data_IF_794532411372
#
_entry.id   IF_794532411372
#
_cell.length_a   1.000
_cell.length_b   1.000
_cell.length_c   1.000
_cell.angle_alpha   90.00
_cell.angle_beta   90.00
_cell.angle_gamma   90.00
#
_symmetry.space_group_name_H-M   'P 1'
#
loop_
_entity.id
_entity.type
_entity.pdbx_description
1 polymer ?
#
# COMPACT_ATOMS: atom_id res chain seq x y z
N UNK A 1 3.56 22.95 24.10
CA UNK A 1 1.94 22.26 24.43
C UNK A 1 2.82 21.35 25.63
N UNK A 2 3.25 20.48 25.53
CA UNK A 2 3.64 19.55 26.58
C UNK A 2 3.97 19.90 27.89
N UNK A 3 4.68 20.72 27.68
CA UNK A 3 5.04 21.87 29.56
C UNK A 3 3.88 22.09 30.22
N UNK A 4 2.84 22.49 29.36
CA UNK A 4 1.89 23.11 30.37
C UNK A 4 1.09 22.13 31.00
N UNK A 5 0.80 20.85 30.45
CA UNK A 5 -0.07 19.63 31.08
C UNK A 5 0.81 18.98 32.26
N UNK A 6 1.86 19.06 32.72
CA UNK A 6 2.53 18.63 33.80
C UNK A 6 2.22 19.15 34.99
N UNK A 7 1.89 20.90 35.13
CA UNK A 7 1.39 21.20 35.77
C UNK A 7 0.07 21.26 36.67
N UNK A 8 -0.71 20.46 35.97
CA UNK A 8 -1.98 19.68 36.26
C UNK A 8 -2.11 18.09 35.99
N UNK A 9 -0.86 17.81 36.66
CA UNK A 9 -0.75 16.22 36.66
C UNK A 9 -1.50 15.74 35.53
N UNK A 10 -1.14 15.97 34.13
CA UNK A 10 -1.85 15.21 33.06
C UNK A 10 -0.85 14.49 32.02
N UNK A 11 -0.90 13.50 31.48
CA UNK A 11 0.23 13.05 31.04
C UNK A 11 0.05 12.30 29.91
N UNK A 12 0.43 13.34 29.06
CA UNK A 12 0.16 12.94 27.14
C UNK A 12 1.56 12.07 26.79
N UNK A 13 0.85 11.18 26.29
CA UNK A 13 1.78 10.14 25.66
C UNK A 13 1.68 10.22 23.81
N UNK A 14 2.69 9.63 23.60
CA UNK A 14 2.59 9.51 21.93
C UNK A 14 1.30 8.59 21.38
N UNK A 15 1.04 9.16 20.45
CA UNK A 15 -0.33 7.93 19.52
C UNK A 15 0.70 7.64 18.40
N UNK A 16 0.83 6.20 17.90
CA UNK A 16 1.03 5.69 17.04
C UNK A 16 0.38 5.91 15.73
N UNK A 17 0.83 6.81 14.97
CA UNK A 17 0.13 7.56 13.92
C UNK A 17 0.54 5.82 12.60
N UNK A 18 -0.15 5.78 11.66
CA UNK A 18 0.09 5.41 10.40
C UNK A 18 0.44 5.72 9.39
N UNK A 19 1.37 6.81 9.53
CA UNK A 19 2.40 7.62 8.87
C UNK A 19 3.79 7.07 9.12
N UNK A 20 5.12 7.53 7.80
CA UNK A 20 6.15 7.22 7.50
C UNK A 20 6.84 8.35 8.25
N UNK A 21 7.40 8.21 9.41
CA UNK A 21 8.32 9.28 9.88
C UNK A 21 9.78 9.61 8.78
N UNK A 22 10.18 8.57 8.36
CA UNK A 22 11.32 8.68 7.36
C UNK A 22 11.08 7.94 6.03
N UNK A 23 11.62 7.83 4.94
CA UNK A 23 11.60 6.92 3.83
C UNK A 23 11.60 5.49 4.58
N UNK A 24 10.71 4.78 3.95
CA UNK A 24 10.89 3.18 4.38
C UNK A 24 10.15 2.58 3.27
N UNK A 25 10.58 1.04 3.17
CA UNK A 25 10.11 0.04 2.38
C UNK A 25 9.05 -0.94 2.69
N UNK A 26 7.96 -0.93 2.79
CA UNK A 26 7.22 -1.84 3.13
C UNK A 26 7.57 -3.50 3.00
N UNK A 27 7.20 -4.24 3.37
CA UNK A 27 7.13 -5.77 3.05
C UNK A 27 6.70 -6.38 1.94
N UNK A 28 5.87 -5.68 1.42
CA UNK A 28 5.23 -5.87 -0.30
C UNK A 28 6.83 -5.22 -0.80
N UNK A 29 7.40 -4.89 -0.68
CA UNK A 29 8.40 -3.78 -1.45
C UNK A 29 7.66 -2.64 -2.17
N UNK A 30 6.94 -1.87 -1.54
CA UNK A 30 6.80 -0.47 -1.75
C UNK A 30 6.84 0.52 -1.42
N UNK A 31 7.57 1.26 -2.03
CA UNK A 31 8.26 2.76 -1.50
C UNK A 31 7.49 3.63 -0.84
N UNK A 32 7.61 4.07 0.52
CA UNK A 32 7.28 5.21 1.13
C UNK A 32 7.87 6.13 1.80
N UNK A 33 7.49 7.52 1.55
CA UNK A 33 8.13 8.44 1.41
C UNK A 33 7.58 9.01 2.98
N UNK A 34 8.76 10.16 3.63
CA UNK A 34 8.62 10.42 5.00
C UNK A 34 7.69 11.73 4.89
N UNK A 35 6.72 11.41 6.33
CA UNK A 35 5.22 12.00 6.11
C UNK A 35 5.36 13.67 6.32
N UNK A 36 5.12 15.01 5.54
CA UNK A 36 5.29 16.07 5.84
C UNK A 36 4.58 17.02 6.77
N UNK A 37 3.58 16.30 6.81
CA UNK A 37 2.64 16.80 8.14
C UNK A 37 1.20 17.56 7.31
N UNK A 38 1.32 17.38 6.34
CA UNK A 38 0.15 18.23 4.80
C UNK A 38 -1.15 18.57 5.00
N UNK A 39 -1.27 17.92 5.92
CA UNK A 39 -2.74 17.78 6.33
C UNK A 39 -3.77 17.28 5.83
N UNK A 40 -3.64 16.66 4.91
CA UNK A 40 -4.40 15.87 4.21
C UNK A 40 -5.07 13.82 4.92
N UNK A 41 -4.27 14.04 5.92
CA UNK A 41 -4.69 12.70 6.18
C UNK A 41 -6.25 12.28 6.88
N UNK A 42 -7.43 13.40 6.65
CA UNK A 42 -8.56 13.33 7.54
C UNK A 42 -9.90 13.30 6.82
N UNK A 43 -9.26 12.35 5.21
CA UNK A 43 -10.61 12.31 4.51
C UNK A 43 -9.59 11.94 3.03
N UNK A 44 -8.75 12.63 2.38
CA UNK A 44 -7.71 12.73 1.27
C UNK A 44 -6.78 11.72 1.04
N UNK A 45 -6.26 10.94 -0.12
CA UNK A 45 -5.09 10.41 -0.24
C UNK A 45 -4.22 11.17 0.12
N UNK A 46 -2.95 10.26 0.31
CA UNK A 46 -1.93 10.66 1.06
C UNK A 46 -1.29 10.94 -0.54
N UNK A 47 -0.96 12.44 -0.72
CA UNK A 47 0.10 12.55 -2.15
C UNK A 47 1.99 12.52 -1.99
N UNK A 48 1.76 12.12 -0.57
CA UNK A 48 3.67 12.12 -0.56
C UNK A 48 4.00 10.07 -0.16
N UNK A 49 3.01 9.40 -0.39
CA UNK A 49 2.93 8.20 -0.51
C UNK A 49 3.24 7.89 1.18
N UNK A 50 3.23 8.62 2.13
CA UNK A 50 3.85 8.30 3.28
C UNK A 50 2.71 7.66 4.31
N UNK A 51 1.35 7.54 4.15
CA UNK A 51 -0.08 7.16 4.40
C UNK A 51 0.33 5.46 4.43
N UNK A 52 0.17 4.90 5.33
CA UNK A 52 -0.18 3.23 5.39
C UNK A 52 -1.93 2.79 4.65
N UNK A 53 -1.97 3.61 3.79
CA UNK A 53 -3.31 3.38 2.78
C UNK A 53 -3.11 1.93 2.27
N UNK A 54 -3.98 1.40 1.74
CA UNK A 54 -3.99 -0.05 1.06
C UNK A 54 -4.06 0.22 -0.24
N UNK A 55 -3.88 1.71 -1.02
CA UNK A 55 -4.27 1.80 -2.13
C UNK A 55 -2.50 1.72 -2.74
N UNK A 56 -1.38 2.17 -1.98
CA UNK A 56 -0.12 2.64 -2.45
C UNK A 56 0.96 1.64 -1.69
N UNK A 57 0.07 0.81 -0.45
CA UNK A 57 1.13 -0.20 0.15
C UNK A 57 0.75 -1.45 -0.22
N UNK A 58 -0.46 -1.86 -0.79
CA UNK A 58 -0.88 -3.58 -0.78
C UNK A 58 -1.07 -3.76 -2.53
N UNK A 59 -2.06 -2.49 -3.01
CA UNK A 59 -2.42 -2.92 -4.17
C UNK A 59 -1.47 -2.29 -5.23
N UNK A 60 -0.30 -2.52 -5.19
CA UNK A 60 1.00 -2.14 -6.41
C UNK A 60 1.15 -3.36 -6.49
N UNK A 61 1.37 -4.08 -5.48
CA UNK A 61 1.96 -5.89 -4.90
C UNK A 61 0.57 -6.84 -5.58
N UNK A 62 -0.39 -6.20 -5.10
CA UNK A 62 -1.41 -7.43 -5.58
C UNK A 62 -1.71 -7.37 -7.13
N UNK A 63 -2.11 -5.50 -7.80
CA UNK A 63 -2.24 -5.63 -9.12
C UNK A 63 -1.22 -6.49 -10.01
N UNK A 64 0.08 -7.40 -9.13
CA UNK A 64 0.97 -8.37 -9.91
C UNK A 64 0.57 -9.67 -9.69
N UNK A 65 -0.07 -10.02 -9.02
CA UNK A 65 -0.70 -11.34 -8.29
C UNK A 65 -1.94 -11.65 -9.94
N UNK A 66 -1.59 -13.06 -10.32
CA UNK A 66 -2.24 -12.97 -11.11
C UNK A 66 -4.32 -13.77 -10.86
N UNK A 67 -3.97 -14.00 -9.89
CA UNK A 67 -5.02 -14.82 -9.02
C UNK A 67 -5.90 -13.58 -8.62
N UNK A 68 -5.57 -12.42 -9.30
CA UNK A 68 -5.99 -10.69 -8.20
C UNK A 68 -7.24 -10.24 -9.50
N UNK A 69 -8.23 -9.98 -9.26
CA UNK A 69 -9.29 -9.35 -9.79
C UNK A 69 -9.08 -8.15 -9.21
N UNK A 70 -8.94 -6.68 -9.38
CA UNK A 70 -9.88 -5.10 -8.48
C UNK A 70 -10.98 -5.05 -9.49
N UNK A 71 -12.52 -5.19 -9.15
CA UNK A 71 -13.87 -4.97 -9.50
C UNK A 71 -14.10 -3.45 -8.83
N UNK A 72 -14.16 -2.48 -9.34
CA UNK A 72 -14.40 -0.63 -8.87
C UNK A 72 -15.70 -1.25 -9.44
N UNK A 73 -16.71 0.14 -8.22
CA UNK A 73 -18.03 -0.18 -9.03
C UNK A 73 -19.25 -1.29 -8.77
N UNK A 74 -18.11 -1.79 -7.51
CA UNK A 74 -19.26 -3.15 -7.38
C UNK A 74 -19.47 -3.03 -5.93
N UNK A 75 -21.26 -3.09 -5.72
CA UNK A 75 -21.75 -2.43 -4.62
C UNK A 75 -22.32 -4.26 -4.11
N UNK A 76 -21.84 -4.75 -3.50
CA UNK A 76 -23.05 -5.87 -2.74
C UNK A 76 -23.92 -6.10 -2.47
N UNK A 77 -25.13 -6.52 -2.59
CA UNK A 77 -26.21 -6.24 -1.72
C UNK A 77 -26.57 -7.84 -1.18
N UNK A 78 -25.95 -8.77 -1.59
CA UNK A 78 -26.51 -9.87 -0.87
C UNK A 78 -25.41 -11.13 -1.12
N UNK A 79 -25.37 -11.40 0.59
CA UNK A 79 -24.60 -13.19 0.05
C UNK A 79 -25.54 -13.95 0.08
N UNK A 80 -25.03 -15.04 -1.01
CA UNK A 80 -25.88 -15.94 -1.86
C UNK A 80 -25.38 -17.18 -0.54
N UNK A 81 -26.06 -18.03 -0.34
CA UNK A 81 -25.96 -19.01 0.73
C UNK A 81 -26.38 -20.44 0.11
N UNK A 82 -25.84 -22.10 0.35
CA UNK A 82 -26.34 -22.89 0.26
C UNK A 82 -27.71 -23.10 0.61
N UNK A 83 -28.93 -24.00 0.20
CA UNK A 83 -30.28 -24.33 0.34
C UNK A 83 -30.16 -24.85 2.09
N UNK A 84 -29.15 -25.18 2.53
CA UNK A 84 -28.92 -25.34 4.06
C UNK A 84 -28.62 -24.01 5.14
N UNK A 85 -28.41 -23.02 4.08
CA UNK A 85 -27.64 -21.58 4.97
C UNK A 85 -26.56 -21.71 5.73
N UNK A 86 -26.05 -22.96 5.40
CA UNK A 86 -24.81 -22.62 6.08
C UNK A 86 -23.19 -22.70 5.35
N UNK A 87 -23.41 -22.38 4.02
CA UNK A 87 -22.04 -21.61 3.37
C UNK A 87 -22.20 -20.73 2.39
N UNK A 88 -21.54 -19.91 2.15
CA UNK A 88 -21.53 -18.21 0.95
C UNK A 88 -21.25 -19.77 -0.23
N UNK A 89 -22.39 -19.42 -1.28
CA UNK A 89 -22.15 -19.92 -2.71
C UNK A 89 -21.62 -18.53 -3.57
N UNK A 90 -21.94 -17.40 -3.52
CA UNK A 90 -21.57 -16.10 -4.01
C UNK A 90 -21.70 -15.48 -3.42
N UNK A 91 -21.78 -13.92 -4.37
CA UNK A 91 -22.24 -12.67 -4.13
C UNK A 91 -23.07 -11.90 -5.01
N UNK A 92 -24.40 -11.57 -5.16
CA UNK A 92 -25.31 -10.61 -5.42
C UNK A 92 -24.42 -9.01 -5.37
N UNK A 93 -23.83 -8.24 -6.28
CA UNK A 93 -23.72 -7.21 -6.22
C UNK A 93 -24.60 -6.18 -7.58
N UNK A 94 -24.49 -4.57 -7.37
CA UNK A 94 -25.05 -4.00 -8.36
C UNK A 94 -23.26 -3.32 -9.08
N UNK A 95 -23.72 -3.47 -9.78
CA UNK A 95 -22.42 -3.02 -10.77
C UNK A 95 -22.65 -1.28 -11.03
N UNK A 96 -21.54 -0.53 -11.86
CA UNK A 96 -21.20 1.07 -11.83
C UNK A 96 -22.74 1.16 -12.98
N UNK A 97 -23.02 0.80 -13.32
CA UNK A 97 -24.64 0.76 -14.55
C UNK A 97 -26.10 0.46 -13.68
N UNK A 98 -25.93 0.31 -12.77
CA UNK A 98 -27.43 -0.30 -11.66
C UNK A 98 -27.52 -1.66 -12.04
N UNK A 99 -26.98 -2.11 -12.82
CA UNK A 99 -27.32 -3.46 -13.04
C UNK A 99 -27.12 -4.93 -11.78
N UNK A 100 -27.85 -5.64 -11.61
CA UNK A 100 -27.69 -6.71 -10.59
C UNK A 100 -26.71 -7.95 -11.68
N UNK A 101 -25.48 -8.00 -10.98
CA UNK A 101 -24.45 -8.95 -11.21
C UNK A 101 -24.24 -10.71 -9.76
N UNK A 102 -24.32 -11.72 -10.66
CA UNK A 102 -23.53 -12.34 -9.65
C UNK A 102 -22.30 -12.84 -9.99
N UNK A 103 -21.45 -12.93 -8.51
CA UNK A 103 -20.14 -13.05 -8.61
C UNK A 103 -20.30 -14.46 -7.64
N UNK A 104 -20.08 -15.64 -8.21
CA UNK A 104 -19.91 -17.31 -7.65
C UNK A 104 -18.53 -17.16 -6.78
N UNK A 105 -18.60 -17.68 -5.31
CA UNK A 105 -17.51 -17.99 -4.61
C UNK A 105 -17.47 -19.67 -5.42
N UNK A 106 -16.50 -19.94 -6.47
CA UNK A 106 -16.53 -21.66 -6.34
C UNK A 106 -16.05 -22.18 -5.87
N UNK A 107 -15.79 -23.29 -5.50
CA UNK A 107 -14.68 -24.12 -5.18
C UNK A 107 -13.63 -24.44 -6.07
N UNK A 108 -12.89 -23.04 -6.10
CA UNK A 108 -11.34 -22.81 -6.60
C UNK A 108 -10.69 -23.17 -5.87
N UNK A 109 -9.77 -24.31 -6.63
CA UNK A 109 -8.42 -24.90 -5.31
C UNK A 109 -7.66 -24.13 -5.31
N UNK A 110 -7.72 -23.15 -3.91
CA UNK A 110 -6.63 -22.31 -3.10
C UNK A 110 -5.09 -23.04 -3.31
N UNK A 111 -5.03 -23.98 -3.32
CA UNK A 111 -4.39 -25.34 -3.27
C UNK A 111 -2.92 -25.49 -4.00
N UNK A 112 -4.00 -25.20 -5.55
CA UNK A 112 -3.00 -25.44 -6.54
C UNK A 112 -2.26 -24.65 -7.59
N UNK A 113 -2.00 -23.32 -6.47
CA UNK A 113 -1.45 -22.19 -7.03
C UNK A 113 -0.17 -22.48 -6.94
N UNK A 114 0.95 -22.49 -7.59
CA UNK A 114 2.65 -22.48 -7.16
C UNK A 114 2.53 -21.16 -6.34
N UNK A 115 2.62 -21.31 -4.99
CA UNK A 115 3.28 -20.63 -4.20
C UNK A 115 4.46 -20.19 -4.30
N UNK A 116 4.53 -18.49 -5.27
CA UNK A 116 6.00 -18.08 -5.35
C UNK A 116 6.87 -19.10 -3.67
N UNK A 117 7.88 -19.72 -4.67
CA UNK A 117 9.04 -19.48 -3.53
C UNK A 117 9.85 -18.47 -3.40
N UNK A 118 9.51 -17.94 -2.12
CA UNK A 118 10.13 -16.75 -1.21
C UNK A 118 11.63 -16.70 -2.36
N UNK A 119 11.74 -15.24 -3.05
CA UNK A 119 12.73 -15.01 -4.18
C UNK A 119 13.58 -15.11 -3.13
N UNK A 120 15.20 -15.40 -3.17
CA UNK A 120 16.13 -15.78 -2.53
C UNK A 120 16.62 -14.12 -1.83
N UNK A 121 17.23 -14.03 -1.08
CA UNK A 121 16.95 -12.61 -0.05
C UNK A 121 18.25 -11.74 -1.26
N UNK A 122 19.11 -12.49 -2.11
CA UNK A 122 19.88 -11.85 -2.76
C UNK A 122 19.54 -10.79 -3.89
N UNK A 123 18.37 -11.17 -4.24
CA UNK A 123 17.97 -9.61 -5.29
C UNK A 123 17.17 -8.72 -4.85
N UNK A 124 17.12 -8.50 -3.52
CA UNK A 124 16.90 -6.88 -2.96
C UNK A 124 18.60 -6.47 -2.16
N UNK A 125 19.56 -7.02 -2.58
CA UNK A 125 20.90 -6.41 -2.55
C UNK A 125 21.52 -5.40 -3.62
N UNK A 126 20.94 -5.90 -5.12
CA UNK A 126 21.47 -5.62 -6.25
C UNK A 126 20.62 -4.15 -6.32
N UNK A 127 19.68 -3.70 -6.23
CA UNK A 127 18.74 -2.19 -5.93
C UNK A 127 18.80 -1.44 -4.96
N UNK A 128 19.99 -1.54 -4.13
CA UNK A 128 20.32 -0.91 -3.46
C UNK A 128 21.25 -0.11 -3.40
N UNK A 129 22.18 -0.78 -4.61
CA UNK A 129 23.49 -0.18 -5.12
C UNK A 129 23.23 0.93 -5.69
N UNK A 130 22.29 1.28 -6.74
CA UNK A 130 22.02 2.40 -7.59
C UNK A 130 21.21 3.83 -6.70
N UNK A 131 20.83 3.35 -5.58
CA UNK A 131 20.61 4.71 -4.52
C UNK A 131 21.63 5.35 -4.13
N UNK A 132 23.34 4.10 -3.25
CA UNK A 132 24.34 4.80 -2.91
C UNK A 132 25.22 5.27 -3.83
N UNK A 133 24.83 6.12 -4.35
CA UNK A 133 25.28 7.29 -5.20
C UNK A 133 26.38 7.78 -4.09
N UNK A 134 27.57 7.46 -4.04
CA UNK A 134 29.30 7.26 -3.08
C UNK A 134 28.56 9.46 -2.56
N UNK A 135 28.44 9.28 -1.52
CA UNK A 135 28.44 10.67 -1.12
C UNK A 135 29.31 11.77 -0.73
N UNK A 136 30.53 11.41 -1.06
CA UNK A 136 31.87 11.61 -1.24
C UNK A 136 33.12 11.86 -2.63
N UNK A 137 31.72 12.84 -3.21
CA UNK A 137 32.70 12.88 -4.37
C UNK A 137 32.30 14.55 -4.51
N UNK A 138 32.78 15.50 -4.22
CA UNK A 138 32.41 16.81 -4.28
C UNK A 138 30.98 17.61 -5.76
N UNK A 139 30.63 18.25 -5.07
CA UNK A 139 30.35 19.36 -6.52
C UNK A 139 31.26 20.30 -6.18
N UNK A 140 31.77 20.42 -7.75
CA UNK A 140 32.57 21.71 -8.40
C UNK A 140 33.31 21.01 -9.39
N UNK A 141 32.53 21.75 -10.47
CA UNK A 141 32.96 22.00 -12.01
C UNK A 141 32.58 21.85 -13.30
N UNK A 142 31.34 22.64 -13.04
CA UNK A 142 31.19 23.52 -14.72
C UNK A 142 32.20 24.08 -15.40
N UNK A 143 32.61 23.48 -16.50
CA UNK A 143 33.69 24.61 -17.29
C UNK A 143 33.02 24.07 -18.70
N UNK A 144 32.44 25.01 -19.42
CA UNK A 144 31.70 24.85 -21.05
C UNK A 144 32.26 24.36 -22.19
N UNK A 145 31.44 23.40 -23.02
CA UNK A 145 32.73 23.40 -24.42
C UNK A 145 31.33 24.72 -25.43
N UNK A 146 32.49 25.38 -25.43
CA UNK A 146 32.13 26.61 -27.16
C UNK A 146 33.25 25.88 -27.69
N UNK A 147 32.98 24.93 -29.18
CA UNK A 147 33.00 25.24 -30.17
C UNK A 147 34.06 26.39 -31.26
N UNK A 148 35.35 25.60 -31.53
CA UNK A 148 35.76 25.28 -32.96
C UNK A 148 36.01 24.55 -33.57
#
# INVERSE_FOLDING_TARGET
>A
MKKRRWKWGYHPYNLPSANTSDSYTNPYGAQMGPCNFCGFCSGYACYMYSKASPNVNILPALRQEKRFELRTNANVLKVNLTDEQSRATGVTYVDGQGREMEQPAGPGDYRRLPVPQRAPDAALRDRQTVQSGDRRRGWWGVTSPTRT
#
